data_IF_029259334413
#
_entry.id   IF_029259334413
#
_cell.length_a   1.000
_cell.length_b   1.000
_cell.length_c   1.000
_cell.angle_alpha   90.00
_cell.angle_beta   90.00
_cell.angle_gamma   90.00
#
_symmetry.space_group_name_H-M   'P 1'
#
loop_
_entity.id
_entity.type
_entity.pdbx_description
1 polymer ?
#
# COMPACT_ATOMS: atom_id res chain seq x y z
N UNK A 1 36.01 33.83 -33.74
CA UNK A 1 34.42 34.23 -33.11
C UNK A 1 33.36 33.67 -33.21
N UNK A 2 33.03 32.21 -32.92
CA UNK A 2 31.64 31.71 -33.07
C UNK A 2 31.74 30.39 -32.22
N UNK A 3 31.84 30.73 -30.77
CA UNK A 3 30.85 30.12 -29.72
C UNK A 3 29.86 29.73 -29.54
N UNK A 4 29.38 28.20 -30.35
CA UNK A 4 27.89 28.22 -30.63
C UNK A 4 27.86 27.08 -29.12
N UNK A 5 27.44 27.17 -28.38
CA UNK A 5 26.79 26.68 -27.34
C UNK A 5 26.53 25.10 -27.85
N UNK A 6 27.39 24.35 -26.81
CA UNK A 6 27.20 23.15 -25.99
C UNK A 6 25.95 23.59 -25.10
N UNK A 7 25.15 23.47 -25.22
CA UNK A 7 23.26 23.92 -24.53
C UNK A 7 22.27 22.68 -25.00
N UNK A 8 22.83 21.80 -24.93
CA UNK A 8 21.76 20.47 -25.01
C UNK A 8 21.90 19.89 -23.50
N UNK A 9 21.06 21.17 -22.67
CA UNK A 9 21.02 20.87 -21.06
C UNK A 9 19.81 20.68 -21.31
N UNK A 10 19.07 18.99 -21.84
CA UNK A 10 18.35 18.64 -21.75
C UNK A 10 18.03 17.58 -19.92
N UNK A 11 18.34 18.82 -19.06
CA UNK A 11 17.36 18.13 -18.06
C UNK A 11 15.87 18.35 -18.15
N UNK A 12 15.58 17.09 -18.52
CA UNK A 12 14.42 16.58 -18.56
C UNK A 12 13.82 17.28 -17.23
N UNK A 13 12.83 18.36 -17.06
CA UNK A 13 12.09 18.92 -16.14
C UNK A 13 11.25 17.40 -15.46
N UNK A 14 11.71 16.70 -14.79
CA UNK A 14 11.24 15.47 -14.16
C UNK A 14 9.92 16.22 -13.18
N UNK A 15 8.86 16.13 -14.04
CA UNK A 15 7.24 16.59 -13.43
C UNK A 15 7.60 15.42 -11.77
N UNK A 16 7.52 16.78 -10.99
CA UNK A 16 7.20 16.97 -9.89
C UNK A 16 5.88 16.22 -9.22
N UNK A 17 5.10 14.99 -10.50
CA UNK A 17 3.87 14.63 -10.40
C UNK A 17 3.59 14.08 -9.46
N UNK A 18 2.80 14.14 -8.24
CA UNK A 18 2.26 14.12 -7.18
C UNK A 18 2.00 12.31 -7.24
N UNK A 19 2.71 11.11 -6.49
CA UNK A 19 2.71 9.91 -6.42
C UNK A 19 1.92 9.21 -6.15
N UNK A 20 0.69 8.84 -6.53
CA UNK A 20 -0.73 8.05 -6.45
C UNK A 20 -0.86 8.02 -4.93
N UNK A 21 -2.07 8.08 -4.27
CA UNK A 21 -1.87 7.37 -3.24
C UNK A 21 -2.65 5.64 -3.33
N UNK A 22 -2.96 5.24 -4.25
CA UNK A 22 -2.81 3.83 -4.43
C UNK A 22 -1.56 3.14 -4.67
N UNK A 23 -0.67 3.90 -5.55
CA UNK A 23 0.79 3.10 -5.71
C UNK A 23 1.72 3.14 -4.18
N UNK A 24 1.75 4.34 -3.28
CA UNK A 24 2.32 4.28 -1.77
C UNK A 24 1.54 3.67 -1.50
N UNK A 25 0.28 2.82 -1.29
CA UNK A 25 0.39 1.91 -0.95
C UNK A 25 0.47 0.65 -0.86
N UNK A 26 0.85 0.43 -2.32
CA UNK A 26 1.31 -0.85 -2.49
C UNK A 26 3.04 -1.19 -2.55
N UNK A 27 3.46 -0.28 -2.78
CA UNK A 27 4.86 0.58 -2.56
C UNK A 27 5.44 -0.07 -1.02
N UNK A 28 4.56 -0.26 -0.40
CA UNK A 28 5.18 -0.38 1.09
C UNK A 28 4.97 -1.76 1.49
N UNK A 29 6.55 -2.60 1.42
CA UNK A 29 6.15 -4.19 1.98
C UNK A 29 5.38 -4.61 3.28
N UNK A 30 5.59 -3.29 4.05
CA UNK A 30 4.94 -3.97 5.37
C UNK A 30 3.53 -3.15 5.63
N UNK A 31 2.92 -2.68 4.54
CA UNK A 31 1.61 -2.20 4.62
C UNK A 31 0.53 -3.64 4.02
N UNK A 32 1.62 -4.04 2.94
CA UNK A 32 0.81 -5.34 2.33
C UNK A 32 1.29 -6.24 3.04
N UNK A 33 2.15 -6.69 3.91
CA UNK A 33 2.35 -7.74 5.17
C UNK A 33 1.50 -7.71 5.83
N UNK A 34 1.48 -6.32 6.85
CA UNK A 34 -0.07 -6.00 7.32
C UNK A 34 -1.23 -6.62 6.93
N UNK A 35 -1.94 -6.34 5.56
CA UNK A 35 -3.14 -6.26 4.88
C UNK A 35 -2.94 -7.82 5.08
N UNK A 36 -2.09 -8.44 4.38
CA UNK A 36 -1.99 -9.87 4.47
C UNK A 36 -2.59 -10.72 5.39
N UNK A 37 -1.78 -10.30 6.44
CA UNK A 37 -2.02 -11.17 7.83
C UNK A 37 -2.91 -10.19 8.67
N UNK A 38 -3.49 -9.19 8.27
CA UNK A 38 -4.67 -8.86 9.29
C UNK A 38 -5.85 -8.89 8.71
N UNK A 39 -6.03 -9.16 7.37
CA UNK A 39 -7.10 -9.44 6.62
C UNK A 39 -7.59 -11.04 7.24
N UNK A 40 -6.88 -12.20 7.41
CA UNK A 40 -7.70 -13.42 8.07
C UNK A 40 -7.28 -13.45 8.96
N UNK A 41 -6.20 -12.93 10.17
CA UNK A 41 -6.39 -12.87 11.37
C UNK A 41 -7.56 -11.99 11.79
N UNK A 42 -8.44 -10.75 11.25
CA UNK A 42 -9.55 -10.45 11.80
C UNK A 42 -10.91 -11.43 11.45
N UNK A 43 -10.73 -11.33 10.13
CA UNK A 43 -12.01 -12.70 9.83
C UNK A 43 -12.18 -13.81 10.66
N UNK A 44 -10.98 -14.32 10.90
CA UNK A 44 -10.62 -15.84 12.17
C UNK A 44 -11.29 -15.27 13.54
N UNK A 45 -11.00 -14.13 13.69
CA UNK A 45 -11.24 -13.75 15.11
C UNK A 45 -13.15 -13.82 15.10
N UNK A 46 -13.43 -12.59 14.36
CA UNK A 46 -14.95 -12.32 14.03
C UNK A 46 -15.55 -13.77 13.78
N UNK A 47 -15.18 -14.51 13.00
CA UNK A 47 -15.64 -15.73 12.61
C UNK A 47 -15.53 -16.32 14.16
N UNK A 48 -14.54 -16.67 14.71
CA UNK A 48 -14.31 -17.53 15.99
C UNK A 48 -15.92 -16.71 17.44
N UNK A 49 -15.40 -15.33 17.08
CA UNK A 49 -16.18 -15.29 18.23
C UNK A 49 -17.82 -15.38 17.88
N UNK A 50 -18.25 -15.24 16.67
CA UNK A 50 -19.45 -15.70 16.42
C UNK A 50 -19.68 -16.78 16.66
N UNK A 51 -18.48 -18.08 16.56
CA UNK A 51 -18.69 -19.59 16.89
C UNK A 51 -19.01 -19.58 18.30
N UNK A 52 -18.26 -18.93 19.00
CA UNK A 52 -18.44 -19.16 20.35
C UNK A 52 -19.45 -18.98 21.06
N UNK A 53 -19.77 -17.24 20.33
CA UNK A 53 -21.61 -16.65 21.10
C UNK A 53 -22.64 -17.64 20.66
N UNK A 54 -22.39 -18.27 19.47
CA UNK A 54 -23.35 -19.58 18.67
C UNK A 54 -23.49 -20.88 19.69
N UNK A 55 -22.62 -21.01 20.09
CA UNK A 55 -22.70 -22.30 21.23
C UNK A 55 -23.45 -22.63 22.30
N UNK A 56 -24.04 -23.72 22.39
CA UNK A 56 -25.93 -23.18 23.40
C UNK A 56 -24.67 -23.58 25.06
N UNK A 57 -24.43 -22.78 25.89
CA UNK A 57 -24.06 -23.10 27.27
C UNK A 57 -24.55 -24.09 27.29
N UNK A 58 -25.21 -25.18 27.35
CA UNK A 58 -26.06 -26.26 28.04
C UNK A 58 -27.53 -25.81 28.88
N UNK A 59 -27.81 -26.57 28.39
CA UNK A 59 -29.57 -26.98 28.98
C UNK A 59 -29.57 -27.56 30.26
#
# INVERSE_FOLDING_TARGET
MAQVASTSDSSSELSDEPVPIMQQLLDNPFLLLFLGIAMPTVLYIVWGVMEIANIPVMK
#
